data_IF_493150067897
#
_entry.id   IF_493150067897
#
_cell.length_a   1.000
_cell.length_b   1.000
_cell.length_c   1.000
_cell.angle_alpha   90.00
_cell.angle_beta   90.00
_cell.angle_gamma   90.00
#
_symmetry.space_group_name_H-M   'P 1'
#
loop_
_entity.id
_entity.type
_entity.pdbx_description
1 polymer ?
#
# COMPACT_ATOMS: atom_id res chain seq x y z
N UNK A 1 15.05 -15.95 -14.18
CA UNK A 1 13.71 -15.54 -13.90
C UNK A 1 14.66 -14.00 -12.97
N UNK A 2 14.70 -13.12 -13.48
CA UNK A 2 15.21 -11.70 -13.45
C UNK A 2 14.36 -11.57 -12.39
N UNK A 3 14.86 -10.39 -11.03
CA UNK A 3 14.17 -10.09 -9.89
C UNK A 3 13.95 -8.49 -10.46
N UNK A 4 13.08 -7.85 -11.04
CA UNK A 4 12.65 -6.66 -11.38
C UNK A 4 13.23 -5.89 -9.64
N UNK A 5 14.41 -5.55 -10.16
CA UNK A 5 14.67 -3.86 -9.14
C UNK A 5 14.15 -3.11 -9.78
N UNK A 6 12.80 -2.88 -8.98
CA UNK A 6 12.17 -1.35 -8.88
C UNK A 6 13.38 -0.51 -8.78
N UNK A 7 13.98 0.20 -9.87
CA UNK A 7 14.95 1.12 -9.59
C UNK A 7 14.21 2.32 -9.05
N UNK A 8 14.51 2.42 -7.41
CA UNK A 8 14.11 3.59 -7.12
C UNK A 8 14.40 5.40 -7.46
N UNK A 9 15.49 5.22 -8.52
CA UNK A 9 16.37 6.16 -9.15
C UNK A 9 15.49 6.85 -10.45
N UNK A 10 14.39 6.37 -10.27
CA UNK A 10 13.50 7.07 -11.42
C UNK A 10 12.90 8.36 -10.25
N UNK A 11 12.84 8.28 -9.11
CA UNK A 11 12.49 9.40 -8.17
C UNK A 11 13.28 10.36 -7.82
N UNK A 12 14.34 11.03 -8.10
CA UNK A 12 15.17 12.08 -8.08
C UNK A 12 14.57 13.74 -8.41
N UNK A 13 13.61 13.29 -7.29
CA UNK A 13 13.29 15.21 -6.96
C UNK A 13 14.05 15.65 -6.27
N UNK A 14 15.01 17.15 -7.02
CA UNK A 14 15.82 17.66 -6.63
C UNK A 14 15.62 18.48 -5.35
N UNK A 15 16.39 18.46 -4.45
CA UNK A 15 15.59 19.16 -2.97
C UNK A 15 15.00 20.88 -3.03
N UNK A 16 15.72 21.24 -3.99
CA UNK A 16 14.95 22.54 -4.67
C UNK A 16 13.50 22.48 -5.20
N UNK A 17 12.92 21.39 -5.47
CA UNK A 17 11.97 21.34 -6.42
C UNK A 17 10.84 20.95 -4.73
N UNK A 18 11.99 19.83 -4.20
CA UNK A 18 11.38 20.04 -2.94
C UNK A 18 10.68 20.71 -1.83
N UNK A 19 10.99 21.58 -1.86
CA UNK A 19 11.20 23.20 -0.93
C UNK A 19 10.49 23.98 -1.91
N UNK A 20 10.12 24.02 -2.64
CA UNK A 20 9.25 24.70 -3.26
C UNK A 20 7.96 24.36 -3.89
N UNK A 21 7.68 23.16 -3.50
CA UNK A 21 6.04 22.62 -3.47
C UNK A 21 5.42 22.80 -2.22
N UNK A 22 3.76 24.13 -3.00
CA UNK A 22 3.25 24.59 -2.37
C UNK A 22 2.34 23.44 -1.25
N UNK A 23 2.32 23.46 0.18
CA UNK A 23 1.57 23.19 0.87
C UNK A 23 -0.12 22.72 -0.03
N UNK A 24 0.09 20.74 0.76
CA UNK A 24 -1.16 20.52 -0.03
C UNK A 24 -2.61 20.44 0.81
N UNK A 25 -3.84 21.04 -0.18
CA UNK A 25 -4.55 21.57 0.20
C UNK A 25 -5.30 20.29 1.32
N UNK A 26 -6.38 21.00 1.85
CA UNK A 26 -7.56 20.17 2.81
C UNK A 26 -7.86 19.01 1.93
N UNK A 27 -8.44 19.07 0.83
CA UNK A 27 -8.86 18.61 -0.16
C UNK A 27 -8.21 17.25 -0.80
N UNK A 28 -6.99 17.82 -1.53
CA UNK A 28 -6.11 16.98 -1.47
C UNK A 28 -5.49 16.05 -0.72
N UNK A 29 -5.39 16.59 0.71
CA UNK A 29 -5.08 15.43 2.05
C UNK A 29 -6.04 14.55 2.31
N UNK A 30 -7.27 14.90 2.36
CA UNK A 30 -8.67 14.35 2.33
C UNK A 30 -8.66 13.20 1.13
N UNK A 31 -8.33 13.20 -0.24
CA UNK A 31 -8.48 12.42 -1.49
C UNK A 31 -7.05 11.46 -0.82
N UNK A 32 -5.78 11.68 -0.47
CA UNK A 32 -4.94 11.20 -0.36
C UNK A 32 -4.98 10.07 0.93
N UNK A 33 -6.09 10.21 1.65
CA UNK A 33 -6.54 9.52 3.05
C UNK A 33 -7.60 8.68 2.39
N UNK A 34 -8.17 9.00 1.62
CA UNK A 34 -9.48 7.79 1.23
C UNK A 34 -8.54 6.73 0.67
N UNK A 35 -7.32 7.19 -0.43
CA UNK A 35 -6.98 6.03 -1.04
C UNK A 35 -5.95 5.11 -0.24
N UNK A 36 -5.68 5.85 1.02
CA UNK A 36 -4.99 5.04 2.29
C UNK A 36 -5.95 3.98 2.72
N UNK A 37 -6.86 4.79 3.18
CA UNK A 37 -7.79 3.99 4.23
C UNK A 37 -8.54 2.67 3.24
N UNK A 38 -8.95 3.08 1.67
CA UNK A 38 -9.48 1.91 0.34
C UNK A 38 -8.00 0.97 0.39
N UNK A 39 -6.53 0.99 0.61
CA UNK A 39 -5.90 0.03 0.35
C UNK A 39 -5.94 -0.68 1.50
N UNK A 40 -5.93 -0.17 2.51
CA UNK A 40 -5.81 -0.68 4.20
C UNK A 40 -6.76 -1.75 4.25
N UNK A 41 -8.16 -1.24 3.70
CA UNK A 41 -9.22 -2.47 3.61
C UNK A 41 -9.18 -3.77 2.81
N UNK A 42 -8.76 -3.35 1.79
CA UNK A 42 -8.56 -4.21 0.65
C UNK A 42 -6.98 -5.36 1.31
N UNK A 43 -6.45 -4.80 2.02
CA UNK A 43 -4.85 -5.67 2.61
C UNK A 43 -5.92 -6.42 3.67
N UNK A 44 -6.59 -6.05 4.40
CA UNK A 44 -7.17 -6.22 5.75
C UNK A 44 -7.98 -7.73 4.89
N UNK A 45 -9.49 -7.57 4.19
CA UNK A 45 -9.88 -8.08 3.09
C UNK A 45 -8.86 -9.49 2.77
N UNK A 46 -7.89 -9.51 1.93
CA UNK A 46 -7.06 -9.87 1.60
C UNK A 46 -6.48 -10.74 2.54
N UNK A 47 -6.31 -10.85 3.17
CA UNK A 47 -5.39 -11.20 5.06
C UNK A 47 -6.84 -11.96 5.64
N UNK A 48 -7.80 -11.85 5.54
CA UNK A 48 -8.82 -12.72 6.33
C UNK A 48 -9.21 -13.92 5.27
N UNK A 49 -9.01 -13.34 4.37
CA UNK A 49 -9.47 -14.44 3.11
C UNK A 49 -8.77 -15.52 2.87
N UNK A 50 -7.16 -14.91 3.39
CA UNK A 50 -6.14 -16.35 3.31
C UNK A 50 -6.30 -16.93 4.74
N UNK A 51 -6.94 -16.59 5.82
CA UNK A 51 -6.78 -16.97 6.92
C UNK A 51 -7.34 -18.40 6.78
N UNK A 52 -9.47 -17.63 6.09
CA UNK A 52 -10.31 -18.36 6.05
C UNK A 52 -10.33 -19.27 4.97
N UNK A 53 -9.43 -19.64 4.32
CA UNK A 53 -8.52 -20.50 3.38
C UNK A 53 -7.32 -21.41 4.13
N UNK A 54 -6.92 -20.55 4.95
CA UNK A 54 -5.77 -21.77 5.85
C UNK A 54 -6.63 -22.49 6.86
N UNK A 55 -7.56 -22.00 7.66
CA UNK A 55 -8.85 -22.75 8.60
C UNK A 55 -9.24 -23.61 8.16
N UNK A 56 -9.43 -23.72 6.68
CA UNK A 56 -10.08 -25.03 6.10
C UNK A 56 -9.21 -25.87 5.70
N UNK A 57 -7.48 -25.98 6.17
CA UNK A 57 -6.89 -27.27 5.75
C UNK A 57 -5.95 -27.34 6.84
N UNK A 58 -6.40 -27.18 8.35
CA UNK A 58 -6.07 -27.77 9.61
C UNK A 58 -7.29 -29.20 9.65
N UNK A 59 -6.50 -30.09 9.30
CA UNK A 59 -7.32 -31.85 9.83
C UNK A 59 -7.98 -31.59 11.27
N UNK A 60 -8.92 -32.10 11.71
CA UNK A 60 -9.08 -32.10 13.24
C UNK A 60 -8.16 -33.17 13.44
N UNK A 61 -7.31 -33.06 14.84
CA UNK A 61 -6.98 -33.90 15.70
C UNK A 61 -7.58 -34.97 15.96
N UNK A 62 -7.01 -36.37 15.40
CA UNK A 62 -7.48 -37.96 15.60
C UNK A 62 -6.82 -37.76 16.63
#
# INVERSE_FOLDING_TARGET
>A
MGRLIKNNYSNIAQLKELTTIPPMTAEQHAAVMRKRIEHRRKLEEAKELKLATDDFLVPEPR
#
